data_IF_909952377429
#
_entry.id   IF_909952377429
#
_cell.length_a   1.000
_cell.length_b   1.000
_cell.length_c   1.000
_cell.angle_alpha   90.00
_cell.angle_beta   90.00
_cell.angle_gamma   90.00
#
_symmetry.space_group_name_H-M   'P 1'
#
loop_
_entity.id
_entity.type
_entity.pdbx_description
1 polymer ?
#
# COMPACT_ATOMS: atom_id res chain seq x y z
N UNK A 1 -9.14 7.83 -15.55
CA UNK A 1 -8.74 6.70 -16.00
C UNK A 1 -8.17 5.99 -14.66
N UNK A 2 -8.81 4.48 -14.32
CA UNK A 2 -8.93 3.72 -13.45
C UNK A 2 -8.32 2.54 -13.98
N UNK A 3 -6.60 2.11 -13.37
CA UNK A 3 -5.91 0.93 -14.22
C UNK A 3 -5.75 0.42 -12.76
N UNK A 4 -7.29 -0.29 -12.18
CA UNK A 4 -7.21 -1.45 -10.91
C UNK A 4 -7.94 -2.60 -11.81
N UNK A 5 -8.16 -3.51 -11.22
CA UNK A 5 -7.96 -4.63 -10.90
C UNK A 5 -10.13 -4.94 -10.98
N UNK A 6 -10.65 -5.30 -11.45
CA UNK A 6 -12.64 -5.29 -11.67
C UNK A 6 -13.09 -5.91 -10.13
N UNK A 7 -12.13 -6.53 -9.64
CA UNK A 7 -12.97 -6.87 -8.39
C UNK A 7 -12.73 -5.32 -7.51
N UNK A 8 -11.76 -4.64 -7.50
CA UNK A 8 -11.77 -3.18 -6.65
C UNK A 8 -12.69 -2.01 -7.84
N UNK A 9 -13.24 -2.34 -8.53
CA UNK A 9 -13.97 -1.47 -8.79
C UNK A 9 -15.32 -0.93 -8.20
N UNK A 10 -15.89 -1.99 -7.51
CA UNK A 10 -16.97 -1.64 -6.39
C UNK A 10 -16.93 -0.25 -5.31
N UNK A 11 -15.43 0.02 -5.30
CA UNK A 11 -14.75 0.33 -4.13
C UNK A 11 -14.94 2.23 -4.81
N UNK A 12 -15.03 2.04 -6.53
CA UNK A 12 -14.91 3.50 -7.16
C UNK A 12 -16.50 3.85 -7.50
N UNK A 13 -17.43 3.14 -7.35
CA UNK A 13 -19.22 3.30 -7.73
C UNK A 13 -19.21 5.00 -7.39
N UNK A 14 -19.67 5.02 -8.66
CA UNK A 14 -20.10 6.34 -8.39
C UNK A 14 -19.13 7.78 -8.78
N UNK A 15 -17.66 7.30 -9.05
CA UNK A 15 -17.14 8.30 -9.37
C UNK A 15 -17.38 7.87 -10.95
N UNK A 16 -17.12 8.98 -11.70
CA UNK A 16 -16.77 9.39 -12.70
C UNK A 16 -15.92 9.19 -13.90
N UNK A 17 -16.24 8.20 -15.20
CA UNK A 17 -14.57 7.52 -15.54
C UNK A 17 -14.77 8.01 -17.22
N UNK A 18 -16.07 8.89 -17.59
CA UNK A 18 -16.12 9.61 -18.75
C UNK A 18 -14.94 10.81 -18.95
N UNK A 19 -14.23 10.78 -20.35
CA UNK A 19 -13.23 11.40 -20.40
C UNK A 19 -12.18 11.90 -19.18
N UNK A 20 -10.78 10.98 -19.29
CA UNK A 20 -10.49 10.70 -17.93
C UNK A 20 -9.59 11.78 -17.99
N UNK A 21 -9.69 12.81 -16.50
CA UNK A 21 -8.54 13.87 -16.73
C UNK A 21 -7.25 13.23 -14.90
N UNK A 22 -7.36 11.87 -14.88
CA UNK A 22 -6.53 11.61 -13.70
C UNK A 22 -6.33 10.14 -13.86
N UNK A 23 -5.19 9.77 -13.45
CA UNK A 23 -4.84 8.12 -13.46
C UNK A 23 -4.59 7.63 -12.31
N UNK A 24 -5.69 6.86 -11.83
CA UNK A 24 -5.78 5.92 -10.50
C UNK A 24 -4.74 4.17 -11.51
N UNK A 25 -3.37 3.95 -10.73
CA UNK A 25 -3.16 2.98 -10.55
C UNK A 25 -2.73 1.72 -9.70
N UNK A 26 -3.47 0.83 -9.21
CA UNK A 26 -3.12 -0.36 -8.56
C UNK A 26 -2.97 -1.68 -9.52
N UNK A 27 -2.82 -2.91 -8.80
CA UNK A 27 -2.40 -3.88 -9.59
C UNK A 27 -3.29 -4.87 -10.47
N UNK A 28 -3.47 -4.26 -11.90
CA UNK A 28 -4.28 -4.93 -12.42
C UNK A 28 -3.44 -5.27 -13.83
N UNK A 29 -3.25 -6.59 -13.70
CA UNK A 29 -2.62 -7.57 -14.50
C UNK A 29 -2.64 -7.09 -15.98
N UNK A 30 -4.00 -7.42 -16.45
CA UNK A 30 -5.25 -6.89 -17.61
C UNK A 30 -4.79 -5.54 -17.74
N UNK A 31 -4.65 -4.93 -17.26
CA UNK A 31 -4.31 -3.61 -17.88
C UNK A 31 -2.73 -3.50 -17.85
N UNK A 32 -2.19 -3.87 -17.81
CA UNK A 32 -0.57 -3.89 -17.73
C UNK A 32 0.09 -4.21 -18.90
N UNK A 33 -0.44 -3.46 -20.35
CA UNK A 33 0.04 -3.54 -21.56
C UNK A 33 0.38 -2.52 -22.14
N UNK A 34 0.99 -2.67 -23.26
CA UNK A 34 1.79 -1.42 -23.91
C UNK A 34 0.62 -0.36 -24.08
N UNK A 35 -0.99 -0.57 -25.09
CA UNK A 35 -1.65 0.26 -25.37
C UNK A 35 -2.34 1.41 -24.47
N UNK A 36 -2.30 -0.13 -23.38
CA UNK A 36 -3.10 0.45 -21.99
C UNK A 36 -2.51 1.89 -21.21
N UNK A 37 -1.42 1.23 -20.85
CA UNK A 37 -0.23 2.47 -20.30
C UNK A 37 0.37 3.52 -21.21
N UNK A 38 0.36 3.44 -22.33
CA UNK A 38 0.40 4.12 -23.40
C UNK A 38 -0.65 5.46 -23.47
N UNK A 39 -2.18 4.94 -23.18
CA UNK A 39 -3.16 5.95 -22.94
C UNK A 39 -2.64 6.66 -21.58
N UNK A 40 -2.94 5.46 -20.64
CA UNK A 40 -2.22 6.44 -19.28
C UNK A 40 -1.08 7.50 -19.55
N UNK A 41 0.01 7.49 -19.81
CA UNK A 41 0.81 8.17 -20.47
C UNK A 41 0.41 9.75 -21.20
N UNK A 42 -0.22 9.70 -22.12
CA UNK A 42 -0.92 10.49 -22.89
C UNK A 42 -1.60 11.80 -21.83
N UNK A 43 -2.68 11.26 -21.33
CA UNK A 43 -3.47 11.78 -20.05
C UNK A 43 -2.01 12.97 -19.16
N UNK A 44 -1.15 11.83 -18.62
CA UNK A 44 -0.31 12.52 -17.89
C UNK A 44 0.16 13.34 -18.39
N UNK A 45 0.39 13.57 -19.41
CA UNK A 45 1.76 14.58 -20.52
C UNK A 45 0.79 15.74 -20.75
N UNK A 46 -0.73 15.34 -21.01
CA UNK A 46 -2.18 16.66 -20.82
C UNK A 46 -1.90 16.94 -19.34
N UNK A 47 -1.07 16.81 -18.22
CA UNK A 47 -1.24 17.27 -16.93
C UNK A 47 -1.93 16.72 -15.75
N UNK A 48 -2.13 15.08 -16.00
CA UNK A 48 -3.63 14.62 -15.38
C UNK A 48 -2.69 13.69 -14.48
N UNK A 49 -2.86 14.12 -13.02
CA UNK A 49 -2.45 13.41 -11.83
C UNK A 49 -2.59 12.16 -11.89
N UNK A 50 -1.21 11.43 -11.12
CA UNK A 50 -0.70 9.75 -11.24
C UNK A 50 -1.11 9.72 -10.03
N UNK A 51 -2.06 9.32 -9.73
CA UNK A 51 -1.95 8.19 -8.17
C UNK A 51 -1.95 6.81 -8.34
N UNK A 52 -0.85 6.65 -7.26
CA UNK A 52 -0.81 5.12 -7.08
C UNK A 52 -1.79 4.22 -6.02
N UNK A 53 -1.98 3.50 -6.27
CA UNK A 53 -2.65 2.82 -4.40
C UNK A 53 -1.33 2.42 -3.61
N UNK A 54 -0.41 1.89 -4.03
CA UNK A 54 0.58 1.49 -3.77
C UNK A 54 2.02 1.24 -4.72
N UNK A 55 3.24 0.83 -4.23
CA UNK A 55 4.21 0.88 -5.15
C UNK A 55 5.57 -0.48 -4.55
N UNK A 56 4.73 -1.16 -4.32
CA UNK A 56 5.25 -3.02 -4.33
C UNK A 56 5.99 -3.03 -5.15
N UNK A 57 7.02 -3.45 -5.03
CA UNK A 57 8.00 -4.20 -5.90
C UNK A 57 7.79 -5.19 -6.78
N UNK A 58 6.77 -6.30 -5.89
CA UNK A 58 6.74 -7.81 -6.66
C UNK A 58 5.39 -8.17 -5.12
N UNK A 59 4.74 -9.57 -5.52
CA UNK A 59 3.66 -10.23 -4.52
C UNK A 59 3.84 -11.40 -4.36
N UNK A 60 3.65 -12.02 -3.26
CA UNK A 60 3.64 -13.29 -3.56
C UNK A 60 2.13 -13.99 -4.03
N UNK A 61 2.62 -15.39 -5.20
CA UNK A 61 1.40 -16.07 -5.47
C UNK A 61 1.65 -17.52 -5.03
N UNK A 62 0.30 -18.26 -5.07
CA UNK A 62 1.01 -20.16 -5.09
C UNK A 62 2.35 -20.29 -6.34
N UNK A 63 1.95 -19.99 -7.00
CA UNK A 63 3.46 -20.17 -7.74
C UNK A 63 4.64 -19.47 -7.69
N UNK A 64 5.01 -18.82 -6.95
CA UNK A 64 6.22 -17.83 -6.91
C UNK A 64 6.21 -16.34 -6.55
N UNK A 65 7.20 -15.77 -6.98
CA UNK A 65 6.94 -13.90 -6.84
C UNK A 65 6.66 -13.56 -8.19
N UNK A 66 5.73 -12.62 -8.46
CA UNK A 66 5.68 -11.62 -9.25
C UNK A 66 5.58 -10.54 -9.32
N UNK A 67 5.37 -9.53 -10.53
CA UNK A 67 5.39 -8.06 -10.54
C UNK A 67 4.49 -7.09 -9.24
N UNK A 68 4.38 -6.52 -8.96
CA UNK A 68 3.30 -5.63 -8.16
C UNK A 68 3.14 -4.40 -9.21
N UNK A 69 2.04 -3.85 -8.20
CA UNK A 69 1.93 -2.66 -9.41
C UNK A 69 3.13 -1.48 -9.28
N UNK A 70 4.34 -1.39 -8.35
CA UNK A 70 5.43 -0.27 -8.31
C UNK A 70 6.39 -0.62 -9.68
N UNK A 71 6.57 -1.38 -10.57
CA UNK A 71 7.39 -1.31 -11.39
C UNK A 71 6.77 -0.39 -13.06
N UNK A 72 5.42 -0.58 -12.77
CA UNK A 72 4.37 0.18 -13.61
C UNK A 72 3.99 1.24 -13.40
N UNK A 73 4.37 1.78 -12.04
CA UNK A 73 3.94 3.19 -11.93
C UNK A 73 5.27 4.11 -11.91
N UNK A 74 6.21 3.20 -11.67
CA UNK A 74 8.09 3.76 -11.83
C UNK A 74 8.05 3.96 -13.63
N UNK A 75 7.29 2.93 -14.30
CA UNK A 75 7.60 3.32 -15.76
C UNK A 75 6.95 4.68 -16.32
N UNK A 76 5.48 4.46 -15.50
CA UNK A 76 4.51 6.01 -16.20
C UNK A 76 5.88 7.53 -15.25
N UNK A 77 6.11 7.33 -14.11
CA UNK A 77 6.96 8.62 -13.63
C UNK A 77 7.88 8.84 -14.50
N UNK A 78 8.71 7.55 -14.50
CA UNK A 78 9.86 7.59 -15.40
C UNK A 78 9.81 8.86 -17.13
N UNK A 79 8.69 8.03 -17.23
CA UNK A 79 8.30 8.61 -18.47
C UNK A 79 7.66 9.96 -18.77
N UNK A 80 7.21 10.55 -18.10
CA UNK A 80 6.97 11.73 -17.58
C UNK A 80 7.27 13.10 -17.09
N UNK A 81 8.75 12.57 -16.35
CA UNK A 81 9.22 12.96 -15.17
C UNK A 81 8.57 13.51 -14.15
N UNK A 82 7.21 12.83 -13.70
CA UNK A 82 6.40 13.10 -12.65
C UNK A 82 6.63 12.15 -11.66
N UNK A 83 6.26 12.63 -10.38
CA UNK A 83 5.77 11.85 -9.25
C UNK A 83 4.59 10.93 -8.82
N UNK A 84 4.56 10.53 -9.06
CA UNK A 84 3.09 9.70 -8.38
C UNK A 84 2.37 9.96 -6.82
N UNK A 85 1.10 10.37 -6.78
CA UNK A 85 1.01 10.46 -5.60
C UNK A 85 0.55 9.42 -4.91
N UNK A 86 1.33 8.86 -3.61
CA UNK A 86 1.23 7.19 -3.64
C UNK A 86 0.27 7.54 -2.49
N UNK A 87 -0.91 6.65 -2.45
CA UNK A 87 -2.05 6.90 -1.24
C UNK A 87 -2.27 5.10 0.20
N UNK A 88 -1.31 4.33 -0.61
CA UNK A 88 -1.59 3.46 0.35
C UNK A 88 0.19 3.19 1.11
N UNK A 89 -0.01 2.42 2.30
CA UNK A 89 1.25 2.11 2.62
C UNK A 89 2.89 2.12 1.89
N UNK A 90 3.99 2.50 2.67
CA UNK A 90 3.91 3.21 4.10
C UNK A 90 3.42 4.74 4.27
N UNK A 91 2.65 5.23 3.28
CA UNK A 91 2.52 7.25 3.71
C UNK A 91 1.70 7.51 4.79
N UNK A 92 1.53 8.12 5.11
CA UNK A 92 1.54 8.62 6.37
C UNK A 92 -0.31 8.90 6.33
N UNK A 93 -0.75 9.44 5.38
CA UNK A 93 -1.98 9.27 5.17
C UNK A 93 -2.87 8.00 5.06
N UNK A 94 -2.07 7.33 4.32
CA UNK A 94 -2.73 5.73 4.98
C UNK A 94 -3.43 5.04 6.08
N UNK A 95 -2.66 5.69 6.81
CA UNK A 95 -3.02 5.12 8.29
C UNK A 95 -3.90 6.40 9.23
N UNK A 96 -3.64 7.81 8.50
CA UNK A 96 -4.34 8.23 9.63
C UNK A 96 -5.91 8.84 8.47
N UNK A 97 -5.79 7.93 7.49
CA UNK A 97 -7.39 7.65 6.95
C UNK A 97 -7.95 6.50 7.74
N UNK A 98 -6.92 5.19 7.97
CA UNK A 98 -7.47 4.36 8.14
C UNK A 98 -8.71 4.62 9.87
N UNK A 99 -7.86 5.77 10.63
CA UNK A 99 -8.04 6.18 11.67
C UNK A 99 -9.47 6.74 11.79
N UNK A 100 -9.11 7.73 10.52
CA UNK A 100 -10.79 8.57 10.51
C UNK A 100 -12.08 8.06 10.61
N UNK A 101 -12.71 9.27 11.78
CA UNK A 101 -13.93 9.00 12.05
C UNK A 101 -14.20 7.60 12.85
N UNK A 102 -13.13 7.14 13.41
CA UNK A 102 -13.16 6.23 14.36
C UNK A 102 -12.61 6.93 16.04
N UNK A 103 -12.66 8.39 16.25
CA UNK A 103 -12.35 8.80 17.14
C UNK A 103 -10.90 8.86 17.87
N UNK A 104 -10.42 7.64 17.60
CA UNK A 104 -9.04 7.59 18.01
C UNK A 104 -7.93 8.33 17.24
N UNK A 105 -7.26 8.67 18.55
CA UNK A 105 -5.74 9.06 17.64
C UNK A 105 -4.59 7.96 17.39
N UNK A 106 -3.62 8.33 16.56
CA UNK A 106 -2.41 7.12 16.39
C UNK A 106 -2.08 6.25 16.99
N UNK A 107 -1.35 7.14 18.71
CA UNK A 107 -1.16 6.84 19.97
C UNK A 107 -1.79 5.82 20.19
N UNK A 108 -3.22 5.51 20.12
CA UNK A 108 -4.51 4.50 20.70
C UNK A 108 -4.54 3.47 20.33
N UNK A 109 -3.72 3.32 18.64
CA UNK A 109 -4.08 2.71 18.05
C UNK A 109 -2.88 1.38 17.15
N UNK A 110 -3.09 0.07 17.33
CA UNK A 110 -1.96 -0.88 16.96
C UNK A 110 -2.15 -1.18 15.19
N UNK A 111 -1.20 -1.25 14.43
CA UNK A 111 -0.73 -2.22 13.39
C UNK A 111 -0.36 -3.04 13.46
N UNK A 112 -0.91 -4.33 12.80
CA UNK A 112 -0.10 -6.07 13.10
C UNK A 112 -0.31 -6.17 11.36
N UNK A 113 1.06 -6.43 11.42
CA UNK A 113 1.64 -6.81 9.53
C UNK A 113 2.67 -7.63 9.66
N UNK A 114 2.77 -7.91 8.25
CA UNK A 114 4.00 -8.68 7.93
C UNK A 114 5.18 -7.76 7.07
N UNK A 115 5.08 -6.92 6.58
CA UNK A 115 5.99 -5.70 6.14
C UNK A 115 6.53 -5.25 7.23
N UNK A 116 8.02 -5.31 7.56
CA UNK A 116 8.83 -4.50 8.20
C UNK A 116 8.33 -3.16 8.44
N UNK A 117 8.72 -2.86 6.95
CA UNK A 117 7.81 -1.21 6.20
C UNK A 117 7.20 -0.55 6.37
N UNK A 118 6.44 -1.16 5.25
CA UNK A 118 5.19 -0.85 4.63
C UNK A 118 3.70 -0.87 5.72
N UNK A 119 3.96 -1.97 6.50
CA UNK A 119 2.95 -1.99 7.62
C UNK A 119 3.62 -1.10 9.18
N UNK A 120 4.53 -1.95 9.36
CA UNK A 120 4.92 -1.81 10.92
C UNK A 120 5.66 -0.06 10.71
N UNK A 121 6.63 -0.36 10.06
CA UNK A 121 7.26 1.22 10.06
C UNK A 121 6.58 2.48 9.86
N UNK A 122 5.65 1.83 8.84
CA UNK A 122 4.81 3.12 8.22
C UNK A 122 3.97 3.73 9.38
N UNK A 123 3.02 2.54 10.00
CA UNK A 123 2.46 2.77 11.25
C UNK A 123 2.90 3.62 12.27
N UNK A 124 4.16 3.18 12.47
CA UNK A 124 5.47 3.68 13.66
C UNK A 124 5.51 5.31 13.64
N UNK A 125 5.53 5.73 12.13
CA UNK A 125 5.41 7.02 11.66
C UNK A 125 4.78 7.91 11.91
N UNK A 126 3.60 7.77 12.62
CA UNK A 126 2.42 8.11 12.33
C UNK A 126 1.91 8.23 14.08
N UNK A 127 2.44 7.29 14.95
CA UNK A 127 2.16 7.12 16.29
C UNK A 127 1.88 6.26 16.85
N UNK A 128 1.56 4.99 15.86
CA UNK A 128 0.92 3.54 16.55
C UNK A 128 1.61 2.61 16.71
N UNK A 129 1.39 2.10 17.79
CA UNK A 129 2.47 0.77 17.98
C UNK A 129 2.30 -0.56 16.71
N UNK A 130 3.27 -1.15 16.27
CA UNK A 130 3.40 -1.71 15.17
C UNK A 130 3.97 -3.32 15.32
N UNK A 131 3.01 -4.13 15.43
CA UNK A 131 3.59 -5.69 15.58
C UNK A 131 3.59 -6.43 14.69
N UNK A 132 4.86 -6.98 14.24
CA UNK A 132 5.35 -7.32 13.15
C UNK A 132 5.53 -8.98 13.06
N UNK A 133 4.27 -9.44 12.33
CA UNK A 133 3.86 -11.23 12.38
C UNK A 133 4.95 -11.67 11.17
N UNK A 134 5.89 -13.21 11.73
CA UNK A 134 6.52 -13.70 10.88
C UNK A 134 5.89 -14.93 10.38
N UNK A 135 4.46 -14.45 10.03
CA UNK A 135 3.56 -15.51 8.79
C UNK A 135 3.92 -14.43 7.67
N UNK A 136 3.49 -14.90 6.30
CA UNK A 136 3.15 -14.28 4.80
C UNK A 136 4.44 -13.99 4.40
N UNK A 137 5.06 -12.63 3.89
CA UNK A 137 6.10 -12.46 3.39
C UNK A 137 7.74 -12.11 4.35
N UNK A 138 7.30 -12.12 5.86
CA UNK A 138 8.45 -11.31 6.45
C UNK A 138 9.54 -12.75 5.89
N UNK A 139 10.62 -12.48 6.18
CA UNK A 139 12.29 -12.56 6.39
C UNK A 139 12.94 -12.46 7.30
N UNK A 140 13.33 -13.74 8.35
CA UNK A 140 14.26 -13.46 9.04
C UNK A 140 15.50 -12.14 9.05
N UNK A 141 15.34 -11.58 10.15
CA UNK A 141 15.67 -10.25 10.61
C UNK A 141 15.24 -8.80 10.03
N UNK A 142 14.20 -9.03 9.14
CA UNK A 142 13.00 -8.07 8.65
C UNK A 142 13.04 -7.03 9.74
N UNK A 143 12.64 -7.16 10.83
CA UNK A 143 12.82 -6.48 12.09
C UNK A 143 13.84 -5.52 12.52
N UNK A 144 14.76 -5.93 11.97
CA UNK A 144 16.13 -4.88 11.93
C UNK A 144 16.00 -3.87 10.65
N UNK A 145 15.25 -3.69 9.81
CA UNK A 145 15.55 -3.20 8.87
C UNK A 145 14.57 -1.55 8.63
N UNK A 146 13.88 -1.48 9.80
CA UNK A 146 13.39 -0.11 10.31
C UNK A 146 13.82 0.45 11.82
N UNK A 147 14.20 1.66 12.09
CA UNK A 147 14.55 2.15 13.42
C UNK A 147 13.26 3.26 13.85
N UNK A 148 12.75 3.31 14.89
CA UNK A 148 13.07 2.27 16.15
C UNK A 148 11.95 0.86 15.32
N UNK A 149 12.83 -0.12 15.55
CA UNK A 149 12.65 -1.66 15.52
C UNK A 149 10.57 -1.70 15.83
N UNK A 150 10.11 -2.62 15.82
CA UNK A 150 8.72 -3.28 15.95
C UNK A 150 8.62 -3.31 17.02
N UNK A 151 7.02 -2.40 17.58
CA UNK A 151 7.10 -2.43 19.09
C UNK A 151 7.57 -4.11 19.86
N UNK A 152 6.41 -4.97 18.67
CA UNK A 152 6.53 -6.42 19.01
C UNK A 152 7.13 -7.28 17.99
N UNK A 153 7.85 -8.24 17.81
CA UNK A 153 7.59 -9.23 16.78
C UNK A 153 7.52 -10.48 17.31
N UNK A 154 6.09 -10.82 16.64
CA UNK A 154 5.84 -12.48 17.44
C UNK A 154 5.81 -13.68 16.21
N UNK A 155 5.31 -14.65 16.14
CA UNK A 155 5.17 -15.07 15.35
C UNK A 155 4.11 -15.91 14.37
N UNK A 156 2.73 -15.25 15.40
CA UNK A 156 1.31 -15.13 14.37
C UNK A 156 0.65 -14.50 14.83
N UNK A 157 -0.80 -13.93 13.52
CA UNK A 157 -1.51 -12.92 14.07
C UNK A 157 -2.28 -13.79 15.69
N UNK A 158 -2.68 -14.98 15.86
CA UNK A 158 -3.32 -15.36 16.97
C UNK A 158 -1.94 -14.71 18.31
N UNK A 159 -0.91 -14.88 18.05
CA UNK A 159 0.44 -14.27 19.60
C UNK A 159 -0.29 -13.15 19.30
N UNK A 160 0.13 -12.05 18.63
CA UNK A 160 -0.11 -10.30 18.30
C UNK A 160 -1.24 -10.39 19.21
N UNK A 161 -2.99 -10.97 19.45
CA UNK A 161 -4.24 -10.82 19.40
C UNK A 161 -3.72 -11.19 20.85
N UNK A 162 -3.69 -11.73 21.36
CA UNK A 162 -3.00 -12.71 22.57
C UNK A 162 -2.24 -11.35 23.65
N UNK A 163 -1.09 -11.19 22.99
CA UNK A 163 -0.14 -9.99 23.37
C UNK A 163 -1.47 -8.69 24.06
N UNK A 164 -2.24 -7.94 23.11
CA UNK A 164 -3.00 -7.08 23.31
C UNK A 164 -3.70 -7.23 24.18
N UNK A 165 -4.75 -8.33 24.81
CA UNK A 165 -5.22 -8.60 25.58
C UNK A 165 -4.77 -8.62 26.64
N UNK A 166 -3.60 -9.21 27.23
CA UNK A 166 -2.86 -9.32 28.58
C UNK A 166 -2.37 -7.99 28.54
N UNK A 167 -1.72 -6.83 27.62
CA UNK A 167 -0.83 -5.98 28.05
C UNK A 167 -1.38 -4.56 27.70
N UNK A 168 -2.57 -4.50 27.06
CA UNK A 168 -2.79 -3.05 26.11
C UNK A 168 -4.48 -2.81 26.22
N UNK A 169 -5.26 -3.86 26.76
CA UNK A 169 -6.50 -3.51 27.32
C UNK A 169 -7.15 -4.30 28.60
#
# INVERSE_FOLDING_TARGET
MLLVDDRALPDFKGIQTSDPNAVVIGLAPEHFHYQILNQAFRLLLDGAPLIAIHKARYYKRKDGLALGPGPFVTALEYATDTKATVVGKPEKTFFLEALRGTGYEPEEAIMIGDDCRDDVGGAQNVGMLGILVKTGKYRAADEEKINPPPYLTCESFPHAVDHILQHLL
#
